data_IF_325401308717
#
_entry.id   IF_325401308717
#
_cell.length_a   1.000
_cell.length_b   1.000
_cell.length_c   1.000
_cell.angle_alpha   90.00
_cell.angle_beta   90.00
_cell.angle_gamma   90.00
#
_symmetry.space_group_name_H-M   'P 1'
#
loop_
_entity.id
_entity.type
_entity.pdbx_description
1 polymer ?
#
# COMPACT_ATOMS: atom_id res chain seq x y z
N UNK A 1 15.31 -4.61 2.78
CA UNK A 1 15.24 -3.45 2.16
C UNK A 1 16.13 -3.22 0.38
N UNK A 2 17.41 -3.27 0.17
CA UNK A 2 18.06 -3.17 -0.91
C UNK A 2 17.43 -4.14 -2.07
N UNK A 3 16.67 -5.60 -1.95
CA UNK A 3 16.30 -6.39 -2.91
C UNK A 3 15.10 -5.35 -3.13
N UNK A 4 13.94 -5.32 -1.83
CA UNK A 4 12.51 -4.90 -1.95
C UNK A 4 12.35 -3.66 -2.93
N UNK A 5 13.28 -2.62 -2.35
CA UNK A 5 13.50 -1.71 -3.61
C UNK A 5 13.97 -1.45 -4.73
N UNK A 6 14.69 -2.67 -5.28
CA UNK A 6 15.59 -3.00 -6.37
C UNK A 6 14.18 -3.56 -7.36
N UNK A 7 13.14 -4.25 -6.66
CA UNK A 7 12.08 -5.49 -7.24
C UNK A 7 10.78 -4.06 -7.45
N UNK A 8 11.12 -3.25 -6.40
CA UNK A 8 10.12 -2.04 -6.95
C UNK A 8 9.89 -0.70 -7.52
N UNK A 9 11.91 -0.74 -7.78
CA UNK A 9 12.12 0.03 -8.86
C UNK A 9 12.02 -0.67 -10.34
N UNK A 10 12.27 -1.96 -10.39
CA UNK A 10 11.89 -3.03 -11.91
C UNK A 10 10.41 -2.57 -12.05
N UNK A 11 9.31 -2.69 -11.22
CA UNK A 11 7.80 -2.93 -11.80
C UNK A 11 7.31 -1.29 -12.11
N UNK A 12 8.35 0.04 -11.79
CA UNK A 12 8.02 1.01 -12.27
C UNK A 12 8.39 1.26 -13.81
N UNK A 13 9.29 0.79 -14.28
CA UNK A 13 9.96 0.64 -16.05
C UNK A 13 8.66 0.29 -16.63
N UNK A 14 7.63 -0.67 -16.28
CA UNK A 14 6.64 -0.33 -17.73
C UNK A 14 5.78 1.11 -17.55
N UNK A 15 5.97 1.56 -16.47
CA UNK A 15 5.07 2.73 -16.54
C UNK A 15 5.72 3.74 -17.24
N UNK A 16 6.73 3.54 -16.84
CA UNK A 16 8.04 4.42 -17.80
C UNK A 16 7.92 4.22 -19.33
N UNK A 17 7.98 2.92 -19.76
CA UNK A 17 7.73 2.81 -21.20
C UNK A 17 5.88 3.43 -21.70
N UNK A 18 5.13 3.31 -21.08
CA UNK A 18 3.75 3.53 -20.83
C UNK A 18 3.98 5.38 -21.43
N UNK A 19 4.87 6.04 -20.07
CA UNK A 19 4.84 7.65 -20.17
C UNK A 19 5.51 7.93 -21.20
N UNK A 20 6.37 7.23 -21.84
CA UNK A 20 7.04 7.25 -23.51
C UNK A 20 6.12 6.99 -24.76
N UNK A 21 5.70 6.32 -24.67
CA UNK A 21 4.59 6.07 -25.97
C UNK A 21 3.35 6.93 -26.06
N UNK A 22 2.97 7.41 -25.19
CA UNK A 22 1.78 8.68 -24.68
C UNK A 22 2.57 10.09 -24.57
N UNK A 23 3.91 10.40 -24.37
CA UNK A 23 4.70 11.28 -24.42
C UNK A 23 4.11 12.27 -23.36
N UNK A 24 4.09 11.78 -22.09
CA UNK A 24 3.52 12.09 -20.62
C UNK A 24 4.21 12.38 -19.69
N UNK A 25 6.14 12.40 -20.06
CA UNK A 25 7.26 13.34 -19.70
C UNK A 25 6.59 14.48 -18.81
N UNK A 26 6.05 15.39 -20.00
CA UNK A 26 6.19 16.96 -19.49
C UNK A 26 4.98 17.02 -18.45
N UNK A 27 3.82 16.11 -18.32
CA UNK A 27 2.80 16.64 -17.70
C UNK A 27 3.50 16.11 -16.32
N UNK A 28 4.71 14.55 -16.05
CA UNK A 28 4.99 14.43 -15.10
C UNK A 28 5.77 15.12 -14.72
N UNK A 29 6.65 15.78 -15.06
CA UNK A 29 7.87 16.77 -14.46
C UNK A 29 6.93 18.06 -13.81
N UNK A 30 5.47 18.41 -14.20
CA UNK A 30 5.07 19.77 -14.23
C UNK A 30 5.25 19.70 -13.23
N UNK A 31 4.16 18.52 -12.47
CA UNK A 31 4.18 19.18 -10.90
C UNK A 31 3.27 19.36 -10.39
N UNK A 32 2.07 20.11 -11.46
CA UNK A 32 0.81 20.59 -10.92
C UNK A 32 0.12 20.43 -10.58
N UNK A 33 -0.22 18.88 -10.15
CA UNK A 33 -1.02 18.35 -9.38
C UNK A 33 -0.91 18.46 -7.54
N UNK A 34 0.75 18.94 -7.44
CA UNK A 34 0.97 19.32 -6.09
C UNK A 34 0.26 20.67 -5.72
N UNK A 35 -0.34 21.37 -6.48
CA UNK A 35 -0.77 22.43 -6.19
C UNK A 35 -2.80 22.28 -6.52
N UNK A 36 -3.26 21.16 -6.43
CA UNK A 36 -4.56 21.28 -6.16
C UNK A 36 -4.59 20.33 -4.94
N UNK A 37 -5.83 21.59 -4.15
CA UNK A 37 -6.19 21.12 -2.79
C UNK A 37 -6.46 19.28 -2.50
N UNK A 38 -7.46 19.09 -3.49
CA UNK A 38 -8.08 17.87 -3.88
C UNK A 38 -6.72 17.24 -3.84
N UNK A 39 -5.83 16.68 -4.45
CA UNK A 39 -4.85 16.04 -4.51
C UNK A 39 -4.11 15.90 -2.84
N UNK A 40 -4.22 16.86 -2.30
CA UNK A 40 -3.62 16.63 -0.98
C UNK A 40 -4.76 16.40 -0.08
N UNK A 41 -5.61 16.22 -0.10
CA UNK A 41 -7.02 15.79 1.28
C UNK A 41 -6.96 14.47 0.03
N UNK A 42 -7.12 13.84 -1.11
CA UNK A 42 -6.68 12.36 -1.16
C UNK A 42 -5.46 12.10 -0.93
N UNK A 43 -4.29 12.63 -0.90
CA UNK A 43 -2.92 11.73 0.01
C UNK A 43 -3.57 12.07 1.69
N UNK A 44 -3.88 13.12 2.19
CA UNK A 44 -4.35 12.65 3.36
C UNK A 44 -4.95 11.59 3.78
N UNK A 45 -6.16 11.38 3.12
CA UNK A 45 -7.23 9.81 3.28
C UNK A 45 -5.91 8.76 3.05
N UNK A 46 -5.66 8.91 2.10
CA UNK A 46 -4.80 7.86 1.72
C UNK A 46 -3.56 7.48 2.59
N UNK A 47 -2.99 8.53 3.81
CA UNK A 47 -2.03 8.42 4.45
C UNK A 47 -2.82 8.17 5.89
N UNK A 48 -3.80 8.16 6.18
CA UNK A 48 -4.48 7.77 7.37
C UNK A 48 -3.93 6.45 7.58
N UNK A 49 -3.90 5.35 6.71
CA UNK A 49 -3.94 3.98 7.04
C UNK A 49 -2.41 3.82 8.01
N UNK A 50 -1.34 4.72 7.28
CA UNK A 50 0.07 4.58 7.45
C UNK A 50 0.21 5.28 9.30
N UNK A 51 -0.45 6.31 9.47
CA UNK A 51 -0.46 7.39 10.34
C UNK A 51 -1.09 6.49 11.49
N UNK A 52 -2.07 5.41 11.01
CA UNK A 52 -2.34 4.33 12.46
C UNK A 52 -1.52 3.55 12.69
N UNK A 53 -0.85 2.81 11.41
CA UNK A 53 -0.05 1.99 11.57
C UNK A 53 1.18 2.53 12.57
N UNK A 54 1.98 4.09 11.74
CA UNK A 54 2.91 3.90 12.75
C UNK A 54 2.55 4.13 14.46
N UNK A 55 1.72 4.61 14.37
CA UNK A 55 0.53 5.91 16.12
C UNK A 55 0.69 3.98 16.38
N UNK A 56 0.36 2.70 16.41
CA UNK A 56 0.40 1.28 16.94
C UNK A 56 1.40 0.83 17.43
N UNK A 57 2.20 0.92 16.36
CA UNK A 57 3.60 0.53 16.00
C UNK A 57 4.40 1.02 17.13
N UNK A 58 4.38 2.63 17.63
CA UNK A 58 5.22 3.07 18.31
C UNK A 58 4.52 3.51 19.83
N UNK A 59 3.23 3.44 19.89
CA UNK A 59 2.42 3.46 20.89
C UNK A 59 0.83 2.39 21.76
N UNK A 60 1.32 0.67 21.45
CA UNK A 60 0.83 -0.44 20.96
C UNK A 60 0.05 -0.33 22.51
N UNK A 61 1.05 -0.48 23.68
CA UNK A 61 0.04 -0.36 25.14
C UNK A 61 -1.17 1.18 25.33
N UNK A 62 -0.77 2.39 24.52
CA UNK A 62 -1.96 3.35 24.56
C UNK A 62 -2.89 2.35 23.63
N UNK A 63 -2.95 2.07 22.48
CA UNK A 63 -3.38 1.97 21.59
C UNK A 63 -4.67 0.92 22.06
N UNK A 64 -3.87 -0.36 22.40
CA UNK A 64 -4.77 -1.43 23.58
C UNK A 64 -5.69 -0.95 24.80
N UNK A 65 -4.95 -0.29 25.39
CA UNK A 65 -6.06 0.77 26.25
C UNK A 65 -7.13 1.63 25.81
N UNK A 66 -7.04 1.62 24.85
CA UNK A 66 -7.65 2.68 23.72
C UNK A 66 -9.02 1.45 22.90
N UNK A 67 -8.14 0.50 22.88
CA UNK A 67 -9.51 -0.95 21.87
C UNK A 67 -10.31 -1.44 23.28
N UNK A 68 -9.89 -1.02 24.61
CA UNK A 68 -10.82 -1.47 25.56
C UNK A 68 -12.12 -0.15 26.17
N UNK A 69 -12.69 0.64 25.16
CA UNK A 69 -13.52 1.69 25.34
C UNK A 69 -14.08 2.12 23.98
N UNK A 70 -15.54 2.29 24.26
CA UNK A 70 -16.13 2.53 22.69
C UNK A 70 -15.62 3.71 22.58
N UNK A 71 -15.89 3.72 21.10
CA UNK A 71 -16.16 2.46 19.78
C UNK A 71 -15.17 2.19 19.62
N UNK A 72 -14.13 1.67 19.93
CA UNK A 72 -12.82 0.94 19.37
C UNK A 72 -13.34 -0.19 19.92
N UNK A 73 -13.68 -0.44 20.87
CA UNK A 73 -14.27 -1.86 21.36
C UNK A 73 -15.39 -3.16 20.78
N UNK A 74 -16.28 -2.16 19.91
CA UNK A 74 -17.36 -2.65 19.18
C UNK A 74 -16.68 -3.21 17.64
N UNK A 75 -15.36 -3.23 17.51
CA UNK A 75 -14.76 -3.12 16.22
C UNK A 75 -13.79 -4.92 16.32
N UNK A 76 -14.02 -5.27 17.71
CA UNK A 76 -12.75 -6.53 17.67
C UNK A 76 -13.19 -6.71 19.80
N UNK A 77 -13.00 -7.97 19.98
CA UNK A 77 -12.62 -8.42 21.31
C UNK A 77 -10.98 -8.33 21.62
N UNK A 78 -10.07 -8.51 21.16
CA UNK A 78 -9.12 -8.06 21.11
C UNK A 78 -7.96 -6.66 20.24
N UNK A 79 -7.39 -6.02 20.61
CA UNK A 79 -6.76 -5.00 19.99
C UNK A 79 -6.34 -5.20 18.63
N UNK A 80 -5.46 -6.84 18.35
CA UNK A 80 -5.43 -7.34 16.77
C UNK A 80 -6.87 -7.19 16.26
N UNK A 81 -8.04 -7.84 16.97
CA UNK A 81 -8.75 -8.07 16.02
C UNK A 81 -9.42 -6.62 15.80
N UNK A 82 -9.34 -5.49 16.56
CA UNK A 82 -9.82 -4.21 16.47
C UNK A 82 -8.97 -3.66 15.34
N UNK A 83 -7.30 -3.75 15.25
CA UNK A 83 -6.65 -3.00 14.20
C UNK A 83 -6.91 -3.86 12.97
N UNK A 84 -7.20 -4.90 12.99
CA UNK A 84 -7.81 -5.89 11.52
C UNK A 84 -9.14 -4.93 11.10
N UNK A 85 -9.87 -4.68 12.29
CA UNK A 85 -11.00 -4.45 12.08
C UNK A 85 -10.85 -2.89 10.95
N UNK A 86 -10.10 -2.04 11.69
CA UNK A 86 -9.97 -0.43 10.90
C UNK A 86 -9.15 -0.12 10.15
N UNK A 87 -8.27 -1.56 9.65
CA UNK A 87 -8.00 -1.79 8.29
C UNK A 87 -8.55 -1.54 7.05
N UNK A 88 -10.07 -2.29 7.59
CA UNK A 88 -11.19 -2.00 6.73
C UNK A 88 -11.66 -1.06 6.48
N UNK A 89 -11.93 -0.50 7.63
CA UNK A 89 -12.22 1.03 7.56
C UNK A 89 -11.51 2.09 7.12
N UNK A 90 -10.07 2.00 7.17
CA UNK A 90 -8.94 2.27 6.57
C UNK A 90 -9.24 2.43 4.85
N UNK A 91 -9.68 1.53 3.99
CA UNK A 91 -9.68 0.60 3.18
C UNK A 91 -10.87 1.65 2.70
N UNK A 92 -11.70 1.52 3.40
CA UNK A 92 -12.91 2.51 2.43
C UNK A 92 -12.81 3.96 2.94
N UNK A 93 -12.19 4.17 3.77
CA UNK A 93 -11.43 5.63 3.43
C UNK A 93 -10.42 6.07 2.19
N UNK A 94 -9.50 5.02 2.08
CA UNK A 94 -8.57 5.26 0.67
C UNK A 94 -9.88 4.85 -0.29
N UNK A 95 -10.24 4.28 -0.77
CA UNK A 95 -11.31 4.03 -1.81
C UNK A 95 -12.29 5.25 -1.92
N UNK A 96 -12.92 5.67 -0.89
CA UNK A 96 -13.53 7.18 -0.62
C UNK A 96 -12.73 8.39 -1.25
N UNK A 97 -11.29 8.39 -0.75
CA UNK A 97 -10.76 9.65 -0.85
C UNK A 97 -10.17 9.17 -2.64
N UNK A 98 -9.96 8.05 -2.80
CA UNK A 98 -9.77 8.10 -4.32
C UNK A 98 -10.76 8.56 -5.20
N UNK A 99 -11.84 8.24 -4.81
CA UNK A 99 -13.30 8.20 -6.04
C UNK A 99 -13.89 9.60 -5.62
N UNK A 100 -13.57 10.50 -4.38
CA UNK A 100 -13.91 11.82 -4.34
C UNK A 100 -13.06 12.63 -5.35
N UNK A 101 -11.73 12.11 -5.11
CA UNK A 101 -10.65 12.84 -5.58
C UNK A 101 -10.09 12.63 -7.55
N UNK A 102 -10.96 11.82 -8.07
CA UNK A 102 -11.25 11.46 -9.49
C UNK A 102 -12.58 12.47 -9.84
N UNK A 103 -13.37 12.57 -9.19
CA UNK A 103 -14.64 13.07 -9.47
C UNK A 103 -15.38 12.48 -10.45
N UNK A 104 -16.21 13.22 -11.32
CA UNK A 104 -16.79 12.88 -12.20
C UNK A 104 -15.71 12.54 -13.68
N UNK A 105 -15.05 13.29 -14.17
CA UNK A 105 -14.27 13.34 -15.17
C UNK A 105 -13.09 12.76 -14.98
N UNK A 106 -11.99 12.79 -14.14
CA UNK A 106 -11.22 11.64 -13.43
C UNK A 106 -11.70 10.17 -13.40
N UNK A 107 -13.05 9.73 -12.90
CA UNK A 107 -13.43 8.43 -13.38
C UNK A 107 -13.71 8.06 -15.45
N UNK A 108 -14.16 9.07 -15.61
CA UNK A 108 -14.19 9.09 -17.22
C UNK A 108 -12.99 8.78 -17.65
N UNK A 109 -12.28 9.57 -17.14
CA UNK A 109 -10.73 9.30 -17.67
C UNK A 109 -10.21 8.18 -17.55
N UNK A 110 -10.17 7.70 -16.07
CA UNK A 110 -9.98 6.11 -15.61
C UNK A 110 -10.65 5.26 -16.57
N UNK A 111 -12.26 5.36 -16.76
CA UNK A 111 -12.50 4.13 -17.85
C UNK A 111 -12.08 4.49 -19.03
N UNK A 112 -11.99 5.47 -20.08
CA UNK A 112 -11.59 5.78 -21.19
C UNK A 112 -9.80 4.63 -21.33
N UNK A 113 -8.81 5.46 -20.04
CA UNK A 113 -7.69 4.60 -20.19
C UNK A 113 -7.55 3.20 -19.83
N UNK A 114 -8.52 2.68 -19.05
CA UNK A 114 -8.86 0.97 -19.16
C UNK A 114 -9.11 0.40 -20.15
N UNK A 115 -10.27 1.30 -21.12
CA UNK A 115 -10.40 0.72 -22.51
C UNK A 115 -9.98 0.50 -23.48
N UNK A 116 -9.03 1.39 -23.34
CA UNK A 116 -7.34 2.26 -24.57
C UNK A 116 -6.45 1.41 -24.55
N UNK A 117 -5.83 0.86 -22.58
CA UNK A 117 -5.29 0.09 -22.44
C UNK A 117 -4.49 -1.06 -23.31
N UNK A 118 -3.44 -0.77 -24.13
CA UNK A 118 -2.83 -1.98 -24.60
C UNK A 118 -2.57 -3.08 -23.65
N UNK A 119 -3.10 -4.33 -23.94
CA UNK A 119 -2.86 -5.84 -23.52
C UNK A 119 -1.96 -6.08 -22.76
N UNK A 120 -0.73 -5.68 -23.68
CA UNK A 120 0.46 -5.37 -22.18
C UNK A 120 0.64 -4.49 -21.03
N UNK A 121 -0.16 -3.72 -20.93
CA UNK A 121 -0.60 -3.36 -19.76
C UNK A 121 -1.14 -3.85 -19.11
N UNK A 122 -2.05 -4.31 -19.41
CA UNK A 122 -3.12 -5.56 -18.75
C UNK A 122 -2.42 -6.86 -18.00
N UNK A 123 -1.67 -7.10 -19.01
CA UNK A 123 -0.44 -8.30 -18.77
C UNK A 123 0.34 -8.09 -17.55
N UNK A 124 0.66 -6.74 -17.95
CA UNK A 124 1.97 -6.90 -16.90
C UNK A 124 0.59 -6.33 -15.49
N UNK A 125 -0.52 -6.15 -15.43
CA UNK A 125 -0.90 -5.59 -14.00
C UNK A 125 -1.12 -6.79 -13.55
N UNK A 126 -2.13 -7.96 -14.22
CA UNK A 126 -2.20 -9.37 -13.73
C UNK A 126 -1.29 -10.05 -13.38
N UNK A 127 -0.06 -10.03 -14.16
CA UNK A 127 1.28 -10.46 -13.58
C UNK A 127 1.75 -9.91 -11.87
N UNK A 128 1.88 -8.28 -11.99
CA UNK A 128 2.41 -7.41 -10.45
C UNK A 128 1.03 -8.13 -10.00
N UNK A 129 -0.39 -7.71 -10.05
CA UNK A 129 -1.00 -8.09 -8.94
C UNK A 129 -1.01 -9.79 -8.36
N UNK A 130 -1.45 -10.73 -9.12
CA UNK A 130 -0.83 -12.23 -9.24
C UNK A 130 0.22 -12.50 -8.03
N UNK A 131 1.52 -12.44 -8.32
CA UNK A 131 2.38 -11.91 -7.56
C UNK A 131 2.16 -11.10 -6.07
N UNK A 132 1.67 -10.10 -6.35
CA UNK A 132 1.65 -9.24 -4.92
C UNK A 132 0.38 -9.78 -3.90
N UNK A 133 -0.40 -10.63 -4.47
CA UNK A 133 -2.14 -11.67 -3.89
C UNK A 133 -0.76 -12.66 -3.48
N UNK A 134 -0.04 -13.52 -4.03
CA UNK A 134 0.39 -14.64 -3.42
C UNK A 134 1.40 -13.73 -2.47
N UNK A 135 2.46 -13.20 -2.25
CA UNK A 135 2.69 -12.57 -1.44
C UNK A 135 2.46 -12.47 0.05
N UNK A 136 0.94 -11.84 -0.16
CA UNK A 136 0.39 -11.50 0.92
C UNK A 136 -0.20 -12.62 1.19
N UNK A 137 -1.08 -13.33 0.28
CA UNK A 137 -1.53 -15.00 1.08
C UNK A 137 -0.67 -15.79 1.55
N UNK A 138 -0.12 -15.77 1.08
CA UNK A 138 1.55 -16.58 1.95
C UNK A 138 1.95 -15.77 3.00
N UNK A 139 2.02 -14.28 3.07
CA UNK A 139 2.26 -14.06 4.64
C UNK A 139 0.97 -14.35 5.50
N UNK A 140 0.06 -14.10 5.41
CA UNK A 140 -1.33 -14.79 6.33
C UNK A 140 -1.73 -16.20 6.77
N UNK A 141 -0.76 -17.26 5.58
CA UNK A 141 -0.55 -18.67 5.72
C UNK A 141 0.24 -18.62 6.82
N UNK A 142 1.88 -18.10 6.79
CA UNK A 142 2.72 -18.11 7.74
C UNK A 142 2.59 -18.16 8.83
N UNK A 143 2.01 -16.60 9.66
CA UNK A 143 2.38 -15.51 10.49
C UNK A 143 0.77 -15.53 10.73
N UNK A 144 -0.23 -15.72 10.21
CA UNK A 144 -1.63 -15.42 10.87
C UNK A 144 -1.79 -14.10 10.73
N UNK A 145 -3.32 -13.67 11.22
CA UNK A 145 -3.74 -12.73 11.66
C UNK A 145 -2.78 -11.51 12.32
N UNK A 146 -2.66 -12.57 13.65
CA UNK A 146 -2.06 -12.01 14.75
C UNK A 146 -0.36 -11.49 14.55
N UNK A 147 0.27 -12.59 13.52
CA UNK A 147 1.33 -11.63 12.24
C UNK A 147 1.52 -10.28 12.17
N UNK A 148 0.63 -10.14 10.90
CA UNK A 148 0.41 -9.35 10.13
C UNK A 148 -0.40 -7.43 10.79
N UNK A 149 -1.00 -8.25 11.89
CA UNK A 149 -1.35 -7.14 12.82
C UNK A 149 -0.58 -6.78 14.42
N UNK A 150 0.57 -6.59 14.02
CA UNK A 150 1.50 -6.63 15.03
C UNK A 150 1.18 -7.44 16.82
N UNK A 151 0.87 -8.72 16.60
CA UNK A 151 0.27 -9.53 17.62
C UNK A 151 1.56 -9.81 18.51
N UNK A 152 2.54 -9.50 18.35
CA UNK A 152 3.76 -9.68 19.52
C UNK A 152 3.76 -8.09 19.84
N UNK A 153 2.92 -6.84 19.68
CA UNK A 153 3.17 -6.01 20.59
C UNK A 153 2.03 -5.43 21.32
N UNK A 154 0.95 -6.36 20.71
CA UNK A 154 -0.57 -6.22 20.84
C UNK A 154 -1.20 -7.67 21.70
N UNK A 155 0.16 -8.78 22.84
CA UNK A 155 0.25 -9.30 23.21
C UNK A 155 0.05 -10.52 22.79
N UNK A 156 -0.29 -10.43 22.00
CA UNK A 156 -0.44 -12.31 21.02
C UNK A 156 1.26 -12.83 21.02
N UNK A 157 1.00 -14.21 21.25
CA UNK A 157 2.46 -14.46 20.77
C UNK A 157 2.33 -15.09 19.34
N UNK A 158 3.57 -14.75 18.01
CA UNK A 158 3.80 -14.53 17.14
C UNK A 158 4.75 -15.69 16.50
N UNK A 159 4.41 -16.78 16.00
CA UNK A 159 6.12 -17.35 15.81
C UNK A 159 6.39 -17.08 14.30
N UNK A 160 7.88 -16.84 14.83
CA UNK A 160 8.78 -16.77 13.72
C UNK A 160 8.62 -17.72 12.54
N UNK A 161 8.88 -17.33 11.65
CA UNK A 161 8.51 -18.06 10.13
C UNK A 161 9.70 -17.81 9.13
N UNK A 162 11.06 -18.90 9.21
CA UNK A 162 12.19 -19.01 7.83
C UNK A 162 11.51 -19.45 6.76
N UNK A 163 9.98 -20.13 6.52
CA UNK A 163 9.86 -20.57 5.42
C UNK A 163 9.33 -19.52 4.44
N UNK A 164 8.69 -20.19 3.06
CA UNK A 164 7.93 -19.14 2.41
C UNK A 164 6.72 -18.08 3.20
N UNK A 165 6.59 -16.33 2.36
CA UNK A 165 7.64 -15.94 1.64
C UNK A 165 8.89 -15.73 2.42
N UNK A 166 9.01 -15.66 3.97
CA UNK A 166 10.57 -14.87 4.78
C UNK A 166 11.89 -15.54 4.09
N UNK A 167 12.17 -17.10 3.52
CA UNK A 167 12.95 -17.74 2.77
C UNK A 167 13.74 -16.92 1.71
N UNK A 168 12.70 -15.74 1.17
CA UNK A 168 13.48 -15.28 -0.19
C UNK A 168 14.02 -13.78 0.06
N UNK A 169 14.72 -13.79 1.34
CA UNK A 169 15.44 -12.73 1.53
C UNK A 169 14.41 -11.22 1.62
N UNK A 170 13.29 -11.34 1.70
CA UNK A 170 12.04 -10.33 1.86
C UNK A 170 11.76 -10.47 3.60
N UNK A 171 11.74 -9.11 4.26
CA UNK A 171 11.46 -8.69 5.46
C UNK A 171 9.96 -8.60 5.61
N UNK A 172 8.98 -7.67 4.37
CA UNK A 172 7.81 -7.74 4.54
C UNK A 172 7.37 -8.20 3.25
N UNK A 173 7.20 -9.41 3.00
CA UNK A 173 6.89 -9.74 1.78
C UNK A 173 5.14 -9.43 1.42
N UNK A 174 4.51 -8.79 2.44
CA UNK A 174 3.14 -8.64 2.09
C UNK A 174 3.24 -7.31 1.87
N UNK A 175 4.08 -6.38 2.39
CA UNK A 175 4.30 -4.71 1.46
C UNK A 175 4.69 -4.74 0.28
N UNK A 176 5.64 -5.56 -0.03
CA UNK A 176 6.19 -5.58 -1.31
C UNK A 176 4.88 -6.02 -2.62
N UNK A 177 3.60 -6.99 -1.36
CA UNK A 177 2.86 -7.40 -2.07
C UNK A 177 2.03 -6.50 -2.29
N UNK A 178 1.68 -5.34 -1.71
CA UNK A 178 0.47 -4.23 -2.09
C UNK A 178 1.75 -3.35 -3.14
N UNK A 179 2.89 -3.04 -3.35
CA UNK A 179 3.76 -1.82 -3.61
C UNK A 179 3.49 -2.30 -5.29
N UNK A 180 3.91 -3.99 -5.42
CA UNK A 180 3.75 -4.79 -6.70
C UNK A 180 2.10 -4.64 -7.29
N UNK A 181 1.06 -4.44 -6.74
CA UNK A 181 -0.18 -4.43 -7.34
C UNK A 181 -0.74 -3.28 -7.56
N UNK A 182 -0.08 -1.85 -6.55
CA UNK A 182 0.17 -0.75 -7.42
C UNK A 182 0.45 -0.64 -8.04
N UNK A 183 2.07 -0.94 -8.36
CA UNK A 183 2.82 -0.30 -9.43
C UNK A 183 2.29 -1.07 -10.98
N UNK A 184 1.75 -2.18 -10.62
CA UNK A 184 1.33 -3.09 -12.00
C UNK A 184 0.10 -2.18 -12.51
N UNK A 185 -0.93 -1.59 -12.18
CA UNK A 185 -1.67 -0.21 -12.21
C UNK A 185 -1.13 1.13 -13.22
N UNK A 186 -0.26 1.12 -12.70
CA UNK A 186 0.50 2.45 -13.66
C UNK A 186 0.38 2.79 -14.73
N UNK A 187 0.94 1.37 -15.70
CA UNK A 187 0.93 1.50 -17.05
C UNK A 187 -1.06 1.53 -17.93
N UNK A 188 -1.78 1.56 -17.24
CA UNK A 188 -2.72 1.75 -16.99
C UNK A 188 -3.56 3.02 -16.89
N UNK A 189 -2.84 3.28 -15.65
CA UNK A 189 -3.07 4.87 -15.26
C UNK A 189 -2.89 5.95 -15.54
N UNK A 190 -1.68 5.36 -16.65
CA UNK A 190 -0.49 6.42 -17.45
C UNK A 190 -1.20 7.28 -18.43
N UNK A 191 -1.96 8.25 -18.57
CA UNK A 191 -2.37 9.05 -19.45
C UNK A 191 -2.70 10.55 -19.30
N UNK A 192 -2.73 11.55 -20.22
CA UNK A 192 -2.43 12.86 -20.22
C UNK A 192 -2.87 13.27 -19.19
N UNK A 193 -4.26 13.12 -19.07
CA UNK A 193 -5.48 13.45 -18.40
C UNK A 193 -4.92 13.31 -16.96
N UNK A 194 -4.89 11.90 -16.68
CA UNK A 194 -4.65 11.21 -15.40
C UNK A 194 -3.05 11.83 -14.84
N UNK A 195 -2.13 12.17 -15.88
CA UNK A 195 -0.90 12.36 -15.70
C UNK A 195 -1.19 13.77 -14.99
N UNK A 196 -1.94 14.41 -15.25
CA UNK A 196 -2.22 16.21 -15.24
C UNK A 196 -3.19 15.95 -13.83
N UNK A 197 -4.02 15.37 -13.58
CA UNK A 197 -5.09 15.25 -12.29
C UNK A 197 -3.89 14.82 -10.99
N UNK A 198 -3.29 13.88 -11.08
CA UNK A 198 -1.70 13.53 -10.70
C UNK A 198 -2.01 11.99 -9.98
N UNK A 199 -3.03 11.57 -10.53
CA UNK A 199 -3.37 9.82 -10.65
C UNK A 199 -1.79 8.92 -10.47
N UNK A 200 -0.87 8.87 -11.17
CA UNK A 200 0.42 8.38 -10.91
C UNK A 200 1.23 8.84 -10.31
N UNK A 201 1.65 10.08 -9.32
CA UNK A 201 1.97 10.86 -8.22
C UNK A 201 1.41 10.39 -7.16
N UNK A 202 0.11 10.11 -6.78
CA UNK A 202 -0.56 9.81 -5.86
C UNK A 202 -0.09 8.08 -5.21
N UNK A 203 -0.24 7.31 -6.43
CA UNK A 203 -0.05 5.98 -6.49
C UNK A 203 1.98 5.63 -6.65
N UNK A 204 2.27 6.43 -6.77
CA UNK A 204 3.76 6.41 -6.61
C UNK A 204 4.22 6.47 -5.01
N UNK A 205 3.87 7.72 -4.45
CA UNK A 205 3.58 8.08 -3.06
C UNK A 205 3.19 7.27 -2.17
N UNK A 206 1.77 6.39 -2.62
CA UNK A 206 1.62 5.29 -2.06
C UNK A 206 2.11 4.34 -2.15
N UNK A 207 2.92 4.08 -3.06
CA UNK A 207 4.03 2.72 -2.82
C UNK A 207 5.12 2.87 -1.75
N UNK A 208 5.55 4.34 -1.92
CA UNK A 208 7.06 5.08 -1.25
C UNK A 208 6.13 4.82 0.43
N UNK A 209 5.41 5.35 0.75
CA UNK A 209 4.69 4.68 2.24
C UNK A 209 4.84 3.82 2.95
N UNK A 210 4.64 2.52 2.09
CA UNK A 210 5.14 1.37 2.56
C UNK A 210 6.02 0.83 2.36
N UNK A 211 7.06 1.09 1.78
CA UNK A 211 8.73 1.18 1.80
C UNK A 211 9.23 2.18 2.97
N UNK A 212 8.45 2.88 3.81
CA UNK A 212 8.68 3.74 4.58
C UNK A 212 7.88 2.57 5.96
N UNK A 213 6.74 2.29 6.03
CA UNK A 213 6.66 1.37 7.39
C UNK A 213 7.37 -0.22 6.98
N UNK A 214 7.99 -0.53 5.82
CA UNK A 214 9.16 -1.65 5.77
C UNK A 214 9.91 -0.78 6.73
N UNK A 215 10.80 -0.15 6.60
CA UNK A 215 12.08 0.41 7.06
C UNK A 215 11.82 0.64 8.43
N UNK A 216 10.47 1.10 8.55
CA UNK A 216 10.27 1.55 10.58
C UNK A 216 10.36 0.24 10.93
N UNK A 217 9.41 -1.28 10.42
CA UNK A 217 9.40 -1.79 11.49
C UNK A 217 10.42 -3.17 11.37
N UNK A 218 11.45 -3.01 9.74
CA UNK A 218 12.83 -4.00 10.01
C UNK A 218 13.60 -2.73 11.23
N UNK A 219 13.54 -1.42 11.50
CA UNK A 219 14.03 -0.85 12.41
C UNK A 219 13.66 -1.29 13.80
N UNK A 220 12.77 -1.72 14.05
CA UNK A 220 12.05 -2.15 15.97
C UNK A 220 11.75 -3.43 16.11
N UNK A 221 12.00 -4.48 14.60
CA UNK A 221 12.10 -5.80 14.62
C UNK A 221 12.64 -6.58 15.81
N UNK A 222 12.16 -7.86 16.77
CA UNK A 222 12.56 -8.41 18.05
C UNK A 222 13.73 -9.34 17.63
N UNK A 223 14.84 -9.28 17.10
CA UNK A 223 15.76 -9.80 16.40
C UNK A 223 16.51 -10.37 17.45
N UNK A 224 16.64 -10.02 19.14
CA UNK A 224 17.29 -9.65 20.06
C UNK A 224 16.96 -10.42 21.47
N UNK A 225 15.20 -11.36 20.72
CA UNK A 225 14.66 -12.09 22.01
C UNK A 225 15.27 -13.52 21.94
N UNK A 226 15.95 -13.91 21.37
CA UNK A 226 16.37 -15.67 21.06
C UNK A 226 18.22 -15.59 20.90
N UNK A 227 18.66 -14.99 22.10
CA UNK A 227 20.64 -16.40 22.13
C UNK A 227 20.38 -16.46 23.65
#
# INVERSE_FOLDING_TARGET
MAFEVLLSGAACFPAALRSRQLDTFDAFGSGDCLRSPSWWLCLLGVSTNYLMHGFIWNYSKRFAALCDKPPLKLLGSHPVDVFASLEVVAKLVQAGSVGMFLGPSGRSALWEAARTAPAWCWAVFAGLLAAGQALNAATYNAIGNAGVYYGFKLGRTVPWCHGFPFNTGLRHPQYLGVVLTLFGALPIVVTRELTQLGLPHLVLVWGSMYGVMSAMEQAGDNDDKTS
#
